data_IF_806317710021
#
_entry.id   IF_806317710021
#
_cell.length_a   1.000
_cell.length_b   1.000
_cell.length_c   1.000
_cell.angle_alpha   90.00
_cell.angle_beta   90.00
_cell.angle_gamma   90.00
#
_symmetry.space_group_name_H-M   'P 1'
#
loop_
_entity.id
_entity.type
_entity.pdbx_description
1 polymer ?
#
# COMPACT_ATOMS: atom_id res chain seq x y z
N UNK A 1 -26.02 -47.00 29.46
CA UNK A 1 -25.04 -45.77 29.37
C UNK A 1 -24.55 -45.70 28.41
N UNK A 2 -24.75 -44.54 27.77
CA UNK A 2 -25.07 -43.96 26.49
C UNK A 2 -23.11 -42.86 26.60
N UNK A 3 -22.32 -43.06 25.85
CA UNK A 3 -20.96 -43.23 25.57
C UNK A 3 -21.08 -42.08 24.85
N UNK A 4 -20.78 -40.72 25.21
CA UNK A 4 -20.56 -39.06 24.28
C UNK A 4 -19.22 -39.36 23.55
N UNK A 5 -19.29 -39.28 22.42
CA UNK A 5 -18.14 -39.24 21.51
C UNK A 5 -17.72 -37.33 22.05
N UNK A 6 -16.75 -36.78 22.50
CA UNK A 6 -16.41 -35.30 22.16
C UNK A 6 -15.45 -34.95 21.19
N UNK A 7 -16.19 -34.97 20.38
CA UNK A 7 -15.61 -34.72 18.54
C UNK A 7 -14.88 -33.14 19.04
N UNK A 8 -13.53 -33.35 19.03
CA UNK A 8 -12.81 -32.35 18.35
C UNK A 8 -12.16 -32.05 17.38
N UNK A 9 -13.38 -30.86 16.93
CA UNK A 9 -13.30 -29.72 16.21
C UNK A 9 -11.44 -29.32 16.29
N UNK A 10 -11.14 -29.81 14.52
CA UNK A 10 -9.95 -28.98 14.58
C UNK A 10 -9.92 -27.61 13.69
N UNK A 11 -9.96 -26.71 14.40
CA UNK A 11 -9.95 -25.24 14.15
C UNK A 11 -8.98 -25.14 12.84
N UNK A 12 -9.40 -25.31 11.45
CA UNK A 12 -8.49 -25.17 10.10
C UNK A 12 -8.15 -23.84 10.25
N UNK A 13 -6.91 -22.97 10.88
CA UNK A 13 -6.25 -21.89 10.51
C UNK A 13 -6.47 -21.47 9.20
N UNK A 14 -6.69 -20.15 8.56
CA UNK A 14 -6.92 -20.24 7.33
C UNK A 14 -4.96 -19.49 6.80
N UNK A 15 -4.52 -20.54 6.50
CA UNK A 15 -3.33 -19.70 5.93
C UNK A 15 -3.30 -18.73 4.78
N UNK A 16 -2.55 -17.74 5.28
CA UNK A 16 -3.07 -16.33 4.31
C UNK A 16 -1.51 -16.78 3.23
N UNK A 17 -2.09 -17.14 1.96
CA UNK A 17 -1.31 -17.77 0.96
C UNK A 17 -0.01 -16.41 0.95
N UNK A 18 1.02 -16.68 0.90
CA UNK A 18 1.96 -15.92 0.68
C UNK A 18 2.07 -15.64 -0.84
N UNK A 19 1.54 -15.51 -1.65
CA UNK A 19 1.85 -15.15 -3.38
C UNK A 19 3.52 -15.27 -3.65
N UNK A 20 3.96 -15.44 -4.34
CA UNK A 20 5.58 -15.03 -4.76
C UNK A 20 4.96 -14.11 -5.83
N UNK A 21 6.43 -12.95 -5.59
CA UNK A 21 5.94 -11.61 -7.20
C UNK A 21 6.07 -12.49 -8.19
N UNK A 22 5.00 -11.95 -8.92
CA UNK A 22 4.89 -12.58 -10.47
C UNK A 22 6.19 -11.85 -11.18
N UNK A 23 7.30 -12.32 -12.16
CA UNK A 23 7.84 -12.16 -12.78
C UNK A 23 7.77 -10.85 -13.81
N UNK A 24 8.29 -9.94 -13.71
CA UNK A 24 7.93 -8.45 -15.05
C UNK A 24 9.34 -8.93 -15.90
N UNK A 25 8.88 -8.42 -17.22
CA UNK A 25 9.71 -8.51 -18.23
C UNK A 25 10.57 -7.28 -18.23
N UNK A 26 11.83 -7.59 -18.22
CA UNK A 26 12.82 -6.26 -18.18
C UNK A 26 12.77 -5.86 -16.74
N UNK A 27 12.55 -6.48 -15.74
CA UNK A 27 12.47 -6.09 -14.48
C UNK A 27 12.55 -7.16 -13.41
N UNK A 28 14.09 -6.83 -12.24
CA UNK A 28 14.29 -7.38 -11.09
C UNK A 28 13.26 -7.36 -9.93
N UNK A 29 12.61 -8.17 -9.06
CA UNK A 29 12.33 -7.93 -7.79
C UNK A 29 13.74 -7.47 -7.18
N UNK A 30 13.43 -6.34 -6.62
CA UNK A 30 14.62 -5.39 -5.35
C UNK A 30 14.27 -5.74 -4.34
N UNK A 31 13.16 -5.93 -3.74
CA UNK A 31 12.68 -5.97 -2.56
C UNK A 31 11.05 -6.54 -2.44
N UNK A 32 10.49 -7.56 -1.70
CA UNK A 32 9.06 -7.82 -1.40
C UNK A 32 8.83 -8.15 0.33
N UNK A 33 7.73 -7.37 0.74
CA UNK A 33 7.08 -7.85 1.64
C UNK A 33 5.74 -8.90 1.73
N UNK A 34 5.91 -9.48 2.59
CA UNK A 34 4.35 -10.25 2.78
C UNK A 34 3.58 -10.60 4.03
N UNK A 35 4.20 -9.97 5.04
CA UNK A 35 3.73 -10.14 6.35
C UNK A 35 3.33 -11.33 6.79
N UNK A 36 4.50 -12.10 6.90
CA UNK A 36 3.77 -13.56 7.59
C UNK A 36 4.04 -13.43 9.25
N UNK A 37 3.15 -14.02 9.61
CA UNK A 37 3.36 -13.69 10.87
C UNK A 37 1.88 -14.43 11.56
N UNK A 38 1.71 -14.50 12.85
CA UNK A 38 0.35 -14.84 13.50
C UNK A 38 -0.27 -13.49 13.20
N UNK A 39 -1.58 -14.13 13.59
CA UNK A 39 -2.66 -12.81 13.76
C UNK A 39 -2.59 -11.92 14.77
N UNK A 40 -2.12 -10.82 14.61
CA UNK A 40 -1.93 -9.85 16.21
C UNK A 40 0.00 -10.06 16.30
N UNK A 41 0.33 -10.18 15.35
CA UNK A 41 2.25 -9.94 15.22
C UNK A 41 2.27 -8.66 14.94
N UNK A 42 3.09 -7.86 15.00
CA UNK A 42 3.90 -6.67 13.93
C UNK A 42 4.50 -7.07 13.46
N UNK A 43 4.76 -6.01 12.11
CA UNK A 43 5.43 -6.90 11.43
C UNK A 43 7.16 -6.73 11.41
N UNK A 44 7.72 -7.21 10.85
CA UNK A 44 9.39 -7.16 10.95
C UNK A 44 10.01 -6.04 11.22
N UNK A 45 10.61 -5.49 12.73
CA UNK A 45 11.11 -4.24 12.79
C UNK A 45 12.37 -3.81 12.50
N UNK A 46 13.21 -4.63 11.74
CA UNK A 46 14.23 -4.69 10.86
C UNK A 46 13.70 -3.89 9.47
N UNK A 47 12.86 -3.84 9.22
CA UNK A 47 12.06 -3.53 7.92
C UNK A 47 10.91 -2.27 8.15
N UNK A 48 9.99 -2.28 9.05
CA UNK A 48 8.78 -1.71 9.12
C UNK A 48 9.24 -0.63 10.66
N UNK A 49 9.61 0.50 10.89
CA UNK A 49 9.12 1.15 11.95
C UNK A 49 7.80 1.74 11.66
N UNK A 50 7.19 2.13 13.18
CA UNK A 50 5.56 2.29 13.25
C UNK A 50 5.90 3.93 13.59
N UNK A 51 5.36 4.60 12.55
CA UNK A 51 4.62 5.96 13.18
C UNK A 51 3.73 6.27 13.89
N UNK A 52 4.08 6.76 14.59
CA UNK A 52 3.80 7.44 15.85
C UNK A 52 3.15 8.77 16.33
N UNK A 53 3.47 9.16 15.50
CA UNK A 53 3.70 11.13 15.84
C UNK A 53 3.33 11.69 13.99
N UNK A 54 2.36 11.00 13.37
CA UNK A 54 2.06 12.00 12.16
C UNK A 54 0.84 12.80 12.38
N UNK A 55 0.83 14.25 12.58
CA UNK A 55 -0.28 15.52 12.55
C UNK A 55 0.05 16.23 11.37
N UNK A 56 0.29 15.99 10.22
CA UNK A 56 0.65 17.04 9.00
C UNK A 56 -0.77 17.63 8.52
N UNK A 57 -1.68 16.90 8.81
CA UNK A 57 -2.89 16.74 7.63
C UNK A 57 -4.55 17.63 8.56
N UNK A 58 -4.33 17.48 9.70
CA UNK A 58 -5.35 17.58 10.34
C UNK A 58 -5.91 16.85 10.31
N UNK A 59 -5.47 15.19 10.31
CA UNK A 59 -6.11 13.78 11.19
C UNK A 59 -6.62 14.25 12.02
N UNK A 60 -7.35 13.57 12.62
CA UNK A 60 -8.31 13.03 13.86
C UNK A 60 -7.78 11.60 14.85
N UNK A 61 -7.40 10.60 14.24
CA UNK A 61 -6.65 9.91 14.60
C UNK A 61 -5.43 9.81 15.60
N UNK A 62 -5.42 8.94 16.40
CA UNK A 62 -3.91 8.79 17.09
C UNK A 62 -3.16 6.91 17.04
N UNK A 63 -2.36 7.80 15.69
CA UNK A 63 -1.17 6.73 16.01
C UNK A 63 -1.26 5.90 16.42
N UNK A 64 -1.07 4.52 16.85
CA UNK A 64 -0.60 3.91 17.92
C UNK A 64 -0.05 2.00 17.29
N UNK A 65 0.95 1.69 18.05
CA UNK A 65 1.70 0.61 17.97
C UNK A 65 1.07 -1.07 18.02
N UNK A 66 -0.25 -0.50 18.80
CA UNK A 66 -1.49 -1.73 18.51
C UNK A 66 -1.47 -2.71 17.65
N UNK A 67 -1.24 -3.90 18.08
CA UNK A 67 -0.94 -5.21 17.12
C UNK A 67 -2.41 -5.25 16.56
N UNK A 68 -3.60 -4.80 17.44
CA UNK A 68 -4.99 -5.17 16.81
C UNK A 68 -5.59 -4.71 15.85
N UNK A 69 -4.73 -3.10 15.13
CA UNK A 69 -5.20 -2.48 14.12
C UNK A 69 -4.55 -3.11 12.80
N UNK A 70 -2.99 -3.93 12.92
CA UNK A 70 -2.46 -4.64 11.87
C UNK A 70 -3.30 -5.60 11.09
N UNK A 71 -4.09 -5.36 9.83
CA UNK A 71 -4.27 -6.79 8.93
C UNK A 71 -3.55 -6.71 7.92
N UNK A 72 -3.88 -8.12 6.95
CA UNK A 72 -3.27 -8.37 5.62
C UNK A 72 -2.85 -7.51 4.39
N UNK A 73 -1.60 -7.19 4.68
CA UNK A 73 -0.99 -6.36 3.36
C UNK A 73 0.22 -7.10 2.85
N UNK A 74 -0.02 -6.75 1.76
CA UNK A 74 1.98 -7.24 0.82
C UNK A 74 2.21 -6.56 0.00
N UNK A 75 3.88 -6.04 -0.21
CA UNK A 75 4.10 -4.99 -0.45
C UNK A 75 5.66 -5.41 -1.53
N UNK A 76 5.71 -5.06 -2.55
CA UNK A 76 7.07 -5.34 -3.39
C UNK A 76 7.63 -4.42 -4.36
N UNK A 77 8.62 -4.14 -4.52
CA UNK A 77 9.47 -2.95 -5.49
C UNK A 77 10.41 -3.58 -6.49
N UNK A 78 10.11 -3.46 -8.02
CA UNK A 78 10.77 -4.52 -9.06
C UNK A 78 11.71 -3.02 -9.55
N UNK A 79 12.58 -3.28 -10.06
CA UNK A 79 13.50 -2.39 -11.00
C UNK A 79 14.35 -3.17 -11.98
N UNK A 80 14.62 -2.27 -13.11
CA UNK A 80 15.17 -2.23 -14.54
C UNK A 80 16.76 -2.45 -13.81
N UNK A 81 17.40 -2.24 -12.52
CA UNK A 81 18.47 -1.82 -12.44
C UNK A 81 18.68 -2.20 -10.65
N UNK A 82 19.99 -2.35 -10.58
CA UNK A 82 20.56 -2.67 -9.25
C UNK A 82 20.11 -1.49 -8.12
N UNK A 83 19.54 -2.53 -6.96
CA UNK A 83 19.10 -1.12 -5.81
C UNK A 83 19.93 -0.26 -5.30
N UNK A 84 21.17 0.26 -5.79
CA UNK A 84 22.06 0.95 -5.59
C UNK A 84 22.41 2.11 -6.54
N UNK A 85 21.77 1.90 -7.99
CA UNK A 85 22.18 3.15 -8.65
C UNK A 85 21.12 4.11 -8.90
N UNK A 86 21.02 5.15 -9.47
CA UNK A 86 19.80 6.23 -9.64
C UNK A 86 18.72 6.03 -10.49
N UNK A 87 17.73 6.62 -10.60
CA UNK A 87 16.92 6.30 -11.31
C UNK A 87 16.94 6.41 -12.66
N UNK A 88 17.58 7.39 -12.85
CA UNK A 88 18.01 8.27 -14.23
C UNK A 88 18.02 7.35 -15.72
N UNK A 89 16.33 7.73 -16.00
CA UNK A 89 16.50 6.67 -17.49
C UNK A 89 15.93 5.71 -17.05
N UNK A 90 15.79 4.92 -16.29
CA UNK A 90 15.50 3.65 -15.56
C UNK A 90 13.93 3.58 -14.95
N UNK A 91 13.79 2.15 -15.03
CA UNK A 91 12.01 1.95 -14.64
C UNK A 91 11.85 1.57 -13.31
N UNK A 92 11.11 1.80 -12.60
CA UNK A 92 10.86 1.66 -10.94
C UNK A 92 9.58 0.78 -11.15
N UNK A 93 9.19 -0.09 -10.47
CA UNK A 93 7.46 -0.22 -9.86
C UNK A 93 7.42 -0.25 -8.82
N UNK A 94 6.47 0.28 -8.13
CA UNK A 94 6.40 -0.23 -6.42
C UNK A 94 4.65 -0.73 -6.91
N UNK A 95 4.26 -2.05 -5.71
CA UNK A 95 2.78 -2.55 -5.95
C UNK A 95 2.47 -3.06 -4.51
N UNK A 96 1.70 -3.13 -4.23
CA UNK A 96 1.05 -3.64 -2.79
C UNK A 96 -0.43 -4.08 -2.92
N UNK A 97 -0.86 -4.86 -2.72
CA UNK A 97 -2.13 -6.01 -2.69
C UNK A 97 -2.53 -5.89 -1.03
N UNK A 98 -3.80 -5.15 -1.09
CA UNK A 98 -4.52 -5.10 -0.01
C UNK A 98 -5.86 -5.45 0.25
N UNK A 99 -6.56 -5.59 1.48
CA UNK A 99 -8.03 -5.77 1.27
C UNK A 99 -8.68 -4.71 1.72
N UNK A 100 -9.47 -3.81 1.73
CA UNK A 100 -10.21 -2.46 1.78
C UNK A 100 -11.41 -3.31 3.30
N UNK A 101 -12.01 -2.13 3.82
CA UNK A 101 -13.45 -2.38 4.88
C UNK A 101 -14.45 -2.87 3.62
N UNK A 102 -15.24 -3.03 4.44
CA UNK A 102 -16.94 -3.10 3.13
C UNK A 102 -17.21 -1.33 3.36
N UNK A 103 -17.41 -1.41 1.65
CA UNK A 103 -17.37 0.03 1.43
C UNK A 103 -19.04 0.24 1.08
N UNK A 104 -19.53 0.60 2.74
CA UNK A 104 -20.80 1.64 2.98
C UNK A 104 -20.59 2.79 3.48
N UNK A 105 -20.27 3.65 2.88
CA UNK A 105 -20.05 4.73 3.16
C UNK A 105 -19.11 5.15 4.74
N UNK A 106 -18.16 4.75 4.25
CA UNK A 106 -17.48 4.87 5.87
C UNK A 106 -16.31 6.22 5.78
N UNK A 107 -17.52 7.41 6.16
CA UNK A 107 -16.98 8.89 6.25
C UNK A 107 -15.65 8.84 6.94
N UNK A 108 -15.29 9.50 6.60
CA UNK A 108 -13.56 10.32 7.87
C UNK A 108 -12.39 8.80 7.64
N UNK A 109 -13.17 8.08 6.68
CA UNK A 109 -11.79 6.86 6.35
C UNK A 109 -10.95 6.87 5.61
N UNK A 110 -9.85 7.55 5.12
CA UNK A 110 -8.97 7.44 4.14
C UNK A 110 -7.26 6.40 4.37
N UNK A 111 -7.63 5.25 3.72
CA UNK A 111 -6.20 4.10 3.45
C UNK A 111 -5.30 5.20 2.63
N UNK A 112 -4.36 5.23 2.46
CA UNK A 112 -3.23 5.26 1.76
C UNK A 112 -2.05 4.38 1.55
N UNK A 113 -1.94 4.45 0.45
CA UNK A 113 -0.57 3.42 0.20
C UNK A 113 0.40 4.80 -0.70
N UNK A 114 1.40 4.95 0.26
CA UNK A 114 1.82 6.26 -1.01
C UNK A 114 3.51 5.84 -0.42
N UNK A 115 5.06 6.73 -0.73
CA UNK A 115 5.66 6.80 -0.72
C UNK A 115 6.21 8.08 -0.48
N UNK A 116 7.57 8.88 0.31
CA UNK A 116 8.04 9.90 0.51
C UNK A 116 10.24 9.83 0.12
N UNK A 117 9.84 10.42 -0.94
CA UNK A 117 11.40 10.95 -0.77
C UNK A 117 12.66 10.58 -0.05
N UNK A 118 13.77 9.78 0.17
CA UNK A 118 14.42 10.08 1.26
C UNK A 118 15.15 10.91 1.86
N UNK A 119 15.44 12.18 1.23
CA UNK A 119 15.64 13.69 1.29
C UNK A 119 15.09 14.28 2.12
N UNK A 120 13.60 13.98 2.83
CA UNK A 120 12.83 14.24 3.65
C UNK A 120 13.66 13.61 5.33
N UNK A 121 14.49 12.51 5.32
CA UNK A 121 14.91 11.98 6.02
C UNK A 121 16.59 13.19 6.43
N UNK A 122 16.59 13.58 5.36
CA UNK A 122 17.65 14.67 5.90
C UNK A 122 17.36 16.08 5.64
N UNK A 123 16.44 16.42 5.98
CA UNK A 123 15.99 17.44 6.59
C UNK A 123 15.54 18.45 5.01
N UNK A 124 14.85 17.82 3.96
CA UNK A 124 13.80 18.22 2.55
C UNK A 124 12.76 18.19 3.14
N UNK A 125 12.15 19.18 3.31
CA UNK A 125 10.60 18.88 3.88
C UNK A 125 9.33 18.76 2.61
N UNK A 126 8.62 18.55 2.88
CA UNK A 126 7.20 18.44 2.03
C UNK A 126 7.07 19.83 1.34
N UNK A 127 6.77 19.73 0.02
CA UNK A 127 6.80 18.63 -1.34
C UNK A 127 8.32 18.58 -2.13
N UNK A 128 9.02 19.11 -1.06
CA UNK A 128 10.48 19.70 -1.94
C UNK A 128 11.20 18.16 -1.96
N UNK A 129 10.98 17.26 -1.02
CA UNK A 129 11.69 15.92 -1.15
C UNK A 129 10.43 15.09 -1.51
N UNK A 130 9.45 15.61 -2.59
CA UNK A 130 8.99 14.73 -3.91
C UNK A 130 7.79 13.41 -2.64
N UNK A 131 6.72 13.15 -2.95
CA UNK A 131 5.45 12.49 -2.61
C UNK A 131 4.82 11.33 -3.92
N UNK A 132 4.84 10.04 -3.74
CA UNK A 132 4.20 9.22 -4.53
C UNK A 132 3.04 8.85 -3.87
N UNK A 133 1.89 9.16 -4.48
CA UNK A 133 0.20 8.35 -4.08
C UNK A 133 0.15 7.35 -4.88
N UNK A 134 0.87 6.65 -4.56
CA UNK A 134 0.17 4.98 -5.28
C UNK A 134 -1.41 4.52 -5.22
N UNK A 135 -2.07 4.67 -3.98
CA UNK A 135 -3.30 4.74 -3.88
C UNK A 135 -3.65 5.53 -2.45
N UNK A 136 -4.79 6.13 -2.90
CA UNK A 136 -5.82 6.97 -1.90
C UNK A 136 -7.02 6.15 -2.09
N UNK A 137 -8.16 6.45 -1.07
CA UNK A 137 -9.17 6.07 -1.45
C UNK A 137 -9.75 7.06 0.14
N UNK A 138 -10.99 7.74 -0.19
CA UNK A 138 -11.30 9.00 0.82
C UNK A 138 -12.95 8.10 0.75
N UNK A 139 -13.59 8.07 1.93
CA UNK A 139 -14.90 7.73 2.19
C UNK A 139 -15.67 6.94 1.61
N UNK A 140 -14.48 5.32 1.65
CA UNK A 140 -15.18 4.36 1.01
C UNK A 140 -15.73 4.31 -0.13
N UNK A 141 -15.29 5.46 -1.01
CA UNK A 141 -15.80 5.46 -2.48
C UNK A 141 -15.44 4.22 -3.06
N UNK A 142 -15.85 3.95 -4.27
CA UNK A 142 -15.38 2.87 -5.00
C UNK A 142 -14.67 3.68 -6.00
N UNK A 143 -13.51 4.59 -5.83
CA UNK A 143 -12.54 4.83 -6.51
C UNK A 143 -11.03 4.80 -5.83
N UNK A 144 -9.91 4.50 -6.52
CA UNK A 144 -8.70 5.11 -6.20
C UNK A 144 -7.74 6.19 -6.73
N UNK A 145 -7.24 7.08 -5.98
CA UNK A 145 -6.51 8.35 -6.55
C UNK A 145 -5.30 7.79 -6.78
N UNK A 146 -4.32 8.08 -7.60
CA UNK A 146 -2.61 8.15 -7.64
C UNK A 146 -2.22 9.69 -7.95
N UNK A 147 -1.77 10.13 -6.99
CA UNK A 147 -1.09 11.50 -6.86
C UNK A 147 0.38 11.46 -6.80
N UNK A 148 1.06 12.69 -7.52
CA UNK A 148 2.13 12.98 -7.40
C UNK A 148 2.55 14.38 -6.88
N UNK A 149 3.34 14.70 -5.96
CA UNK A 149 3.26 15.90 -5.17
C UNK A 149 5.14 16.17 -5.44
N UNK A 150 5.28 17.59 -5.62
CA UNK A 150 6.62 18.28 -5.85
C UNK A 150 7.18 19.52 -5.57
N UNK A 151 8.06 19.86 -5.88
CA UNK A 151 8.58 20.90 -5.75
C UNK A 151 8.63 22.20 -4.71
N UNK A 152 7.44 22.63 -4.49
CA UNK A 152 6.97 23.76 -3.91
C UNK A 152 5.61 23.97 -3.15
N UNK A 153 5.36 24.17 -1.84
CA UNK A 153 3.89 24.27 -1.30
C UNK A 153 2.84 25.04 -1.61
N UNK A 154 3.27 25.53 -2.86
CA UNK A 154 1.65 26.33 -3.45
C UNK A 154 2.12 26.19 -4.81
N UNK A 155 0.79 25.79 -5.94
CA UNK A 155 0.69 25.41 -7.15
C UNK A 155 2.28 25.46 -7.38
N UNK A 156 2.97 25.93 -8.87
CA UNK A 156 4.12 25.12 -9.95
C UNK A 156 3.46 23.99 -10.25
N UNK A 157 4.89 23.15 -10.68
CA UNK A 157 4.84 22.12 -11.95
C UNK A 157 3.35 21.44 -11.25
N UNK A 158 3.57 20.79 -10.04
CA UNK A 158 2.98 19.52 -9.47
C UNK A 158 1.29 20.67 -8.69
N UNK A 159 1.02 21.60 -9.23
CA UNK A 159 -0.49 22.08 -8.46
C UNK A 159 -0.26 21.86 -7.33
N UNK A 160 0.82 22.35 -6.38
CA UNK A 160 0.16 22.07 -4.50
C UNK A 160 -0.73 22.93 -4.35
N UNK A 161 -1.32 22.38 -2.81
CA UNK A 161 -1.32 21.35 -2.32
C UNK A 161 -2.16 19.96 -2.82
N UNK A 162 -2.69 20.23 -4.23
CA UNK A 162 -3.50 19.13 -4.39
C UNK A 162 -2.81 17.93 -5.34
N UNK A 163 -1.34 18.36 -6.11
CA UNK A 163 -0.77 17.94 -6.64
C UNK A 163 -1.41 17.19 -7.92
N UNK A 164 -0.37 16.20 -8.81
CA UNK A 164 -1.17 16.38 -9.98
C UNK A 164 -1.46 14.41 -9.60
N UNK A 165 -3.41 14.17 -9.71
CA UNK A 165 -3.23 13.15 -9.97
C UNK A 165 -4.33 12.58 -11.14
N UNK A 166 -4.49 11.34 -10.63
CA UNK A 166 -5.66 10.67 -11.78
C UNK A 166 -6.16 9.55 -10.78
N UNK A 167 -7.42 9.41 -11.26
CA UNK A 167 -8.79 8.49 -10.06
C UNK A 167 -8.85 7.50 -11.69
N UNK A 168 -8.93 6.22 -10.42
CA UNK A 168 -9.96 5.50 -11.23
C UNK A 168 -10.69 4.02 -10.42
N UNK A 169 -11.76 3.92 -11.03
CA UNK A 169 -12.56 3.03 -10.28
C UNK A 169 -12.19 1.67 -10.06
N UNK A 170 -12.44 1.31 -8.76
CA UNK A 170 -12.18 -0.21 -8.00
C UNK A 170 -13.11 -0.75 -7.41
N UNK A 171 -13.34 -2.15 -7.67
CA UNK A 171 -14.18 -3.14 -7.55
C UNK A 171 -14.77 -3.15 -5.94
N UNK A 172 -15.84 -3.03 -5.58
CA UNK A 172 -16.34 -4.02 -3.75
C UNK A 172 -15.62 -5.06 -3.62
N UNK A 173 -14.90 -4.82 -2.90
CA UNK A 173 -14.04 -6.26 -2.29
C UNK A 173 -15.01 -6.78 -0.99
N UNK A 174 -16.02 -5.76 -0.80
CA UNK A 174 -16.96 -6.48 0.57
C UNK A 174 -17.53 -8.18 0.56
N UNK A 175 -16.70 -8.82 1.45
CA UNK A 175 -17.42 -10.46 1.45
C UNK A 175 -16.75 -11.49 1.17
N UNK A 176 -15.13 -11.07 0.16
CA UNK A 176 -14.37 -12.39 -0.08
C UNK A 176 -12.99 -12.69 0.14
N UNK A 177 -12.44 -13.68 0.54
CA UNK A 177 -11.11 -13.59 0.72
C UNK A 177 -10.59 -13.75 -0.69
N UNK A 178 -10.54 -13.15 -1.11
CA UNK A 178 -9.84 -13.10 -2.69
C UNK A 178 -10.62 -13.41 -4.21
N UNK A 179 -10.29 -12.43 -4.71
CA UNK A 179 -10.00 -12.11 -6.08
C UNK A 179 -9.03 -11.12 -6.55
N UNK A 180 -8.03 -10.71 -7.30
CA UNK A 180 -7.22 -11.34 -7.98
C UNK A 180 -7.92 -10.58 -9.42
N UNK A 181 -6.31 -10.42 -9.95
CA UNK A 181 -6.71 -10.06 -11.47
C UNK A 181 -6.85 -8.28 -11.64
N UNK A 182 -6.33 -7.26 -10.98
CA UNK A 182 -5.75 -6.35 -11.87
C UNK A 182 -4.14 -6.94 -12.85
N UNK A 183 -4.55 -7.52 -13.94
CA UNK A 183 -3.10 -7.59 -14.62
C UNK A 183 -3.54 -6.06 -14.72
N UNK A 184 -2.37 -5.54 -14.11
CA UNK A 184 -2.07 -3.55 -14.72
C UNK A 184 -1.90 -4.17 -16.35
N UNK A 185 -3.00 -3.55 -16.83
CA UNK A 185 -3.39 -3.60 -18.48
C UNK A 185 -1.72 -3.67 -19.31
N UNK A 186 -1.10 -4.35 -19.79
CA UNK A 186 -0.01 -4.24 -20.93
C UNK A 186 0.07 -2.81 -20.61
N UNK A 187 0.91 -1.89 -20.66
CA UNK A 187 1.52 -0.51 -20.80
C UNK A 187 1.39 -0.62 -22.64
N UNK A 188 0.39 -0.74 -23.15
CA UNK A 188 0.42 0.03 -24.47
C UNK A 188 0.36 0.97 -24.59
N UNK A 189 1.62 1.43 -24.93
CA UNK A 189 2.17 2.69 -25.20
C UNK A 189 1.05 3.59 -25.73
N UNK A 190 0.70 4.76 -24.65
CA UNK A 190 0.74 6.06 -25.46
C UNK A 190 1.05 6.60 -26.44
N UNK A 191 0.32 6.57 -27.97
CA UNK A 191 0.94 7.22 -28.75
C UNK A 191 1.88 8.54 -28.72
N UNK A 192 2.69 8.76 -29.80
CA UNK A 192 3.54 10.21 -29.52
C UNK A 192 2.47 11.35 -29.62
#
# INVERSE_FOLDING_TARGET
MRRSQVGLLAAILPLAYSIKPPAMDGMNIIWSETFKGNAGSLPESDTWGVALAIDTNNELQTYTDSSWIFRYLAARRYSSFPANQRMLGKKLRVQTVFRLGDNTNEQGIWPAFWMMGDAVRNGVEWPLCGELDVFEQVNGQLTATGTVHCQQESGGICNEPSGHGVSTSIPDNAGTPGVSNGTAPPWTGLPK
#
